data_IF_431513160842
#
_entry.id   IF_431513160842
#
_cell.length_a   1.000
_cell.length_b   1.000
_cell.length_c   1.000
_cell.angle_alpha   90.00
_cell.angle_beta   90.00
_cell.angle_gamma   90.00
#
_symmetry.space_group_name_H-M   'P 1'
#
loop_
_entity.id
_entity.type
_entity.pdbx_description
1 polymer ?
#
# COMPACT_ATOMS: atom_id res chain seq x y z
N UNK A 1 13.57 -3.47 75.59
CA UNK A 1 13.55 -4.32 74.48
C UNK A 1 15.04 -4.74 73.90
N UNK A 2 14.75 -6.09 74.21
CA UNK A 2 16.08 -7.09 74.44
C UNK A 2 16.61 -7.52 72.95
N UNK A 3 18.07 -7.93 72.18
CA UNK A 3 18.66 -7.78 71.07
C UNK A 3 17.73 -8.50 70.47
N UNK A 4 17.09 -9.32 70.72
CA UNK A 4 16.32 -10.37 69.59
C UNK A 4 14.96 -9.61 68.98
N UNK A 5 14.30 -9.08 69.98
CA UNK A 5 12.87 -7.84 69.60
C UNK A 5 13.60 -7.09 68.41
N UNK A 6 14.81 -6.49 69.11
CA UNK A 6 15.42 -5.34 68.25
C UNK A 6 15.68 -5.72 66.42
N UNK A 7 16.44 -6.92 66.57
CA UNK A 7 16.66 -7.27 65.24
C UNK A 7 15.59 -7.74 64.62
N UNK A 8 14.69 -8.76 64.93
CA UNK A 8 13.33 -8.84 64.76
C UNK A 8 12.23 -7.47 64.01
N UNK A 9 12.36 -6.57 64.63
CA UNK A 9 11.12 -5.06 64.65
C UNK A 9 12.39 -4.38 63.33
N UNK A 10 13.27 -4.40 63.54
CA UNK A 10 13.88 -3.72 61.97
C UNK A 10 14.26 -4.45 60.89
N UNK A 11 14.14 -6.15 61.31
CA UNK A 11 13.93 -6.82 59.28
C UNK A 11 12.04 -7.14 59.35
N UNK A 12 11.47 -6.43 60.70
CA UNK A 12 9.99 -6.39 59.63
C UNK A 12 9.95 -4.88 58.91
N UNK A 13 10.32 -3.97 59.72
CA UNK A 13 10.67 -3.15 58.95
C UNK A 13 11.04 -2.72 57.61
N UNK A 14 11.98 -3.26 57.20
CA UNK A 14 12.67 -3.51 56.24
C UNK A 14 11.40 -4.45 55.25
N UNK A 15 11.34 -5.44 55.79
CA UNK A 15 9.99 -6.51 54.69
C UNK A 15 8.84 -5.26 54.43
N UNK A 16 8.90 -4.36 55.43
CA UNK A 16 6.94 -3.39 55.03
C UNK A 16 7.62 -2.64 54.06
N UNK A 17 8.75 -1.85 54.12
CA UNK A 17 9.00 -0.76 53.02
C UNK A 17 9.38 -1.55 51.92
N UNK A 18 10.10 -2.56 51.98
CA UNK A 18 10.15 -3.43 50.53
C UNK A 18 8.85 -3.59 50.06
N UNK A 19 7.97 -4.20 50.48
CA UNK A 19 6.25 -4.62 50.56
C UNK A 19 5.85 -3.27 49.72
N UNK A 20 5.95 -2.32 50.47
CA UNK A 20 4.99 -1.08 49.72
C UNK A 20 5.64 -0.60 48.75
N UNK A 21 7.18 -0.57 48.36
CA UNK A 21 7.41 -0.30 47.37
C UNK A 21 7.46 -1.17 46.29
N UNK A 22 7.00 -2.47 46.58
CA UNK A 22 6.92 -3.45 45.31
C UNK A 22 5.16 -3.28 45.22
N UNK A 23 4.35 -2.92 46.24
CA UNK A 23 3.31 -2.78 46.02
C UNK A 23 2.54 -1.62 45.27
N UNK A 24 3.09 -0.23 45.55
CA UNK A 24 3.39 0.78 44.61
C UNK A 24 3.63 0.51 43.34
N UNK A 25 4.49 0.38 43.02
CA UNK A 25 4.92 -0.13 41.48
C UNK A 25 3.99 -1.02 41.12
N UNK A 26 3.16 -2.28 41.61
CA UNK A 26 2.19 -3.26 40.96
C UNK A 26 0.95 -2.04 41.15
N UNK A 27 0.90 -1.53 42.07
CA UNK A 27 -0.61 -0.83 41.98
C UNK A 27 -0.78 0.12 40.82
N UNK A 28 0.55 0.53 40.40
CA UNK A 28 0.48 1.81 38.92
C UNK A 28 -0.19 1.11 37.80
N UNK A 29 0.20 -0.22 37.32
CA UNK A 29 -0.51 -1.34 36.23
C UNK A 29 -1.44 -1.80 36.45
N UNK A 30 -2.02 -1.41 37.56
CA UNK A 30 -3.16 -2.05 38.09
C UNK A 30 -4.48 -1.28 37.87
N UNK A 31 -4.41 -0.31 37.80
CA UNK A 31 -5.84 0.78 37.62
C UNK A 31 -6.13 0.75 36.05
N UNK A 32 -6.91 -0.64 36.04
CA UNK A 32 -7.85 -0.84 34.86
C UNK A 32 -9.15 0.07 34.87
N UNK A 33 -9.40 1.33 34.53
CA UNK A 33 -10.43 1.87 34.65
C UNK A 33 -11.19 1.36 33.44
N UNK A 34 -12.54 0.59 33.49
CA UNK A 34 -13.19 0.08 32.31
C UNK A 34 -13.78 1.66 31.88
N UNK A 35 -13.59 2.06 30.85
CA UNK A 35 -14.05 2.91 30.03
C UNK A 35 -14.80 2.55 28.87
N UNK A 36 -15.87 2.67 29.26
CA UNK A 36 -17.33 2.01 28.43
C UNK A 36 -17.16 2.92 27.73
N UNK A 37 -16.46 2.61 26.48
CA UNK A 37 -16.53 3.23 24.72
C UNK A 37 -15.58 3.30 25.04
N UNK A 38 -13.94 2.96 25.38
CA UNK A 38 -12.90 2.90 24.42
C UNK A 38 -12.40 2.16 22.93
N UNK A 39 -13.14 2.82 22.64
CA UNK A 39 -13.77 2.55 20.77
C UNK A 39 -11.97 3.12 20.44
N UNK A 40 -11.13 1.96 20.38
CA UNK A 40 -9.75 1.92 19.65
C UNK A 40 -10.14 2.01 18.08
N UNK A 41 -10.22 2.96 17.26
CA UNK A 41 -10.69 3.04 16.20
C UNK A 41 -9.35 2.82 15.41
N UNK A 42 -8.94 1.42 15.44
CA UNK A 42 -8.26 0.93 13.91
C UNK A 42 -8.13 2.19 12.75
N UNK A 43 -7.29 2.48 12.01
CA UNK A 43 -7.49 3.19 10.89
C UNK A 43 -7.19 2.25 9.91
N UNK A 44 -8.65 2.36 8.88
CA UNK A 44 -8.47 1.15 7.52
C UNK A 44 -7.47 2.01 6.16
N UNK A 45 -7.41 1.33 6.13
CA UNK A 45 -6.60 1.11 4.28
C UNK A 45 -7.19 0.52 3.22
N UNK A 46 -8.08 1.87 2.55
CA UNK A 46 -8.97 1.34 1.96
C UNK A 46 -8.98 2.13 0.69
N UNK A 47 -8.56 1.53 -0.77
CA UNK A 47 -8.66 1.53 -2.14
C UNK A 47 -10.60 1.67 -2.29
N UNK A 48 -10.48 2.51 -3.27
CA UNK A 48 -12.12 2.36 -4.27
C UNK A 48 -11.41 2.74 -5.64
N UNK A 49 -11.84 1.85 -7.06
CA UNK A 49 -12.07 1.75 -7.90
C UNK A 49 -13.13 3.16 -8.71
N UNK A 50 -12.73 4.08 -9.16
CA UNK A 50 -14.01 4.98 -9.69
C UNK A 50 -13.99 4.60 -10.48
N UNK A 51 -13.16 3.76 -11.72
CA UNK A 51 -13.20 3.25 -12.69
C UNK A 51 -12.92 2.03 -12.76
N UNK A 52 -13.59 1.20 -12.96
CA UNK A 52 -13.80 -0.42 -12.33
C UNK A 52 -13.06 -1.18 -13.54
N UNK A 53 -12.49 -1.11 -14.11
CA UNK A 53 -11.42 -1.53 -15.25
C UNK A 53 -10.25 -0.47 -15.70
N UNK A 54 -9.20 -0.98 -15.90
CA UNK A 54 -8.21 -0.36 -16.73
C UNK A 54 -8.54 0.19 -17.89
N UNK A 55 -9.27 1.48 -18.59
CA UNK A 55 -9.43 2.01 -19.62
C UNK A 55 -8.39 2.08 -20.86
N UNK A 56 -8.58 1.06 -22.10
CA UNK A 56 -7.82 0.96 -22.98
C UNK A 56 -8.27 1.77 -24.22
N UNK A 57 -7.91 2.68 -25.49
CA UNK A 57 -8.83 3.54 -25.83
C UNK A 57 -7.56 3.76 -26.85
N UNK A 58 -8.02 4.80 -28.15
CA UNK A 58 -7.12 5.55 -29.43
C UNK A 58 -6.59 4.12 -30.42
N UNK A 59 -6.77 2.72 -30.35
CA UNK A 59 -6.52 2.33 -31.44
C UNK A 59 -8.06 1.11 -31.97
N UNK A 60 -7.77 0.74 -33.34
CA UNK A 60 -8.61 -0.91 -33.64
C UNK A 60 -7.92 -1.77 -33.05
N UNK A 61 -8.40 -1.97 -32.11
CA UNK A 61 -8.84 -3.56 -31.37
C UNK A 61 -7.76 -4.79 -32.20
N UNK A 62 -8.52 -4.74 -33.44
CA UNK A 62 -8.14 -5.94 -34.36
C UNK A 62 -7.48 -5.57 -35.86
N UNK A 63 -7.08 -4.25 -35.50
CA UNK A 63 -6.91 -3.74 -37.16
C UNK A 63 -5.30 -2.93 -36.64
N UNK A 64 -4.46 -3.06 -36.24
CA UNK A 64 -3.27 -2.29 -35.47
C UNK A 64 -2.69 -2.13 -36.47
N UNK A 65 -1.75 -1.20 -36.74
CA UNK A 65 -1.16 -0.14 -37.56
C UNK A 65 0.15 0.02 -37.45
N UNK A 66 1.47 -0.59 -37.80
CA UNK A 66 2.69 0.21 -37.21
C UNK A 66 2.74 1.88 -36.73
N UNK A 67 3.04 2.33 -35.94
CA UNK A 67 2.82 3.75 -35.49
C UNK A 67 1.34 3.73 -34.74
N UNK A 68 0.80 3.36 -35.13
CA UNK A 68 -0.73 3.38 -33.85
C UNK A 68 -0.80 3.67 -32.40
N UNK A 69 -0.92 4.66 -32.06
CA UNK A 69 -0.88 4.92 -30.05
C UNK A 69 -2.26 5.04 -29.58
N UNK A 70 -2.07 4.41 -28.23
CA UNK A 70 -3.01 3.81 -27.43
C UNK A 70 -3.09 4.76 -26.21
N UNK A 71 -4.18 5.08 -24.99
CA UNK A 71 -4.38 5.53 -24.05
C UNK A 71 -4.90 4.18 -22.92
N UNK A 72 -4.29 4.01 -22.14
CA UNK A 72 -4.69 3.61 -20.95
C UNK A 72 -4.71 4.22 -19.68
N UNK A 73 -5.98 4.49 -18.71
CA UNK A 73 -6.05 4.95 -17.94
C UNK A 73 -7.44 4.46 -16.65
N UNK A 74 -6.56 5.07 -15.65
CA UNK A 74 -7.19 4.24 -14.46
C UNK A 74 -7.62 5.29 -13.33
N UNK A 75 -8.26 5.40 -12.43
CA UNK A 75 -8.68 6.15 -11.14
C UNK A 75 -8.58 5.60 -10.04
N UNK A 76 -7.84 5.40 -9.07
CA UNK A 76 -7.97 5.22 -7.94
C UNK A 76 -7.98 6.39 -6.39
N UNK A 77 -9.79 5.99 -5.80
CA UNK A 77 -9.17 6.87 -4.59
C UNK A 77 -8.52 6.39 -3.18
N UNK A 78 -7.91 6.72 -2.00
CA UNK A 78 -8.19 6.71 -1.25
C UNK A 78 -8.84 6.51 -0.33
N UNK A 79 -9.87 5.96 -0.05
CA UNK A 79 -11.26 5.58 1.25
C UNK A 79 -10.95 5.28 1.99
N UNK A 80 -9.69 4.77 2.44
CA UNK A 80 -9.42 4.21 3.99
C UNK A 80 -8.90 5.89 4.71
N UNK A 81 -9.04 5.31 6.06
CA UNK A 81 -8.68 6.72 7.37
C UNK A 81 -6.86 7.17 7.38
N UNK A 82 -6.24 6.19 6.47
CA UNK A 82 -4.79 6.05 6.94
C UNK A 82 -4.45 6.94 5.58
N UNK A 83 -3.34 7.31 5.38
CA UNK A 83 -2.69 7.85 4.59
C UNK A 83 -1.99 6.47 3.64
N UNK A 84 -1.35 6.15 2.56
CA UNK A 84 -1.12 5.08 2.04
C UNK A 84 0.06 5.32 0.69
N UNK A 85 0.80 4.19 0.37
CA UNK A 85 1.64 4.40 -0.74
C UNK A 85 1.07 3.72 -1.74
N UNK A 86 1.21 3.98 -2.92
CA UNK A 86 0.49 3.18 -4.25
C UNK A 86 1.20 2.50 -4.89
N UNK A 87 1.14 1.44 -5.13
CA UNK A 87 2.11 0.71 -6.33
C UNK A 87 0.53 -0.41 -7.28
N UNK A 88 0.70 -0.42 -8.43
CA UNK A 88 0.54 -1.14 -9.60
C UNK A 88 1.34 -2.08 -9.92
N UNK A 89 1.15 -3.19 -9.95
CA UNK A 89 1.76 -4.61 -10.35
C UNK A 89 1.98 -4.50 -12.36
N UNK A 90 2.64 -4.37 -12.81
CA UNK A 90 2.88 -4.35 -14.29
C UNK A 90 2.11 -5.65 -14.85
N UNK A 91 0.98 -5.50 -15.37
CA UNK A 91 0.47 -6.90 -16.31
C UNK A 91 1.51 -7.43 -17.43
N UNK A 92 1.33 -8.38 -17.56
CA UNK A 92 2.12 -9.48 -18.47
C UNK A 92 1.23 -8.76 -19.29
N UNK A 93 1.75 -9.20 -20.93
CA UNK A 93 1.22 -8.26 -22.13
C UNK A 93 1.38 -9.68 -23.06
N UNK A 94 0.24 -9.95 -23.86
CA UNK A 94 0.37 -10.92 -25.07
C UNK A 94 -0.01 -10.55 -26.32
N UNK A 95 0.17 -11.47 -27.20
CA UNK A 95 -0.88 -10.87 -28.55
C UNK A 95 -1.79 -12.81 -28.44
N UNK A 96 -2.87 -12.32 -28.80
CA UNK A 96 -3.93 -13.12 -28.97
C UNK A 96 -4.19 -13.48 -30.38
N UNK A 97 -4.54 -14.29 -31.16
CA UNK A 97 -5.38 -14.35 -32.53
C UNK A 97 -6.54 -15.37 -32.39
N UNK A 98 -7.83 -13.90 -31.62
CA UNK A 98 -8.69 -14.26 -31.21
C UNK A 98 -8.69 -14.91 -30.14
N UNK A 99 -8.76 -15.92 -29.08
CA UNK A 99 -9.27 -16.31 -27.59
C UNK A 99 -7.19 -16.52 -27.90
N UNK A 100 -7.13 -17.58 -28.72
CA UNK A 100 -5.70 -18.14 -28.08
C UNK A 100 -4.31 -17.31 -28.08
N UNK A 101 -3.50 -17.70 -27.28
CA UNK A 101 -1.90 -17.02 -27.42
C UNK A 101 -1.44 -17.53 -28.49
N UNK A 102 -0.20 -16.58 -28.67
CA UNK A 102 0.59 -16.51 -29.88
C UNK A 102 1.90 -16.20 -29.34
N UNK A 103 3.10 -16.89 -29.66
CA UNK A 103 4.40 -16.62 -29.56
C UNK A 103 5.13 -15.01 -30.03
N UNK A 104 4.30 -14.49 -30.69
CA UNK A 104 4.54 -13.11 -31.09
C UNK A 104 5.35 -11.96 -30.01
N UNK A 105 6.62 -11.52 -30.11
CA UNK A 105 7.00 -10.69 -29.08
C UNK A 105 6.39 -9.27 -28.90
N UNK A 106 6.11 -9.01 -27.82
CA UNK A 106 5.64 -7.50 -27.05
C UNK A 106 6.52 -6.38 -27.06
N UNK A 107 8.49 -6.68 -28.07
CA UNK A 107 8.66 -5.76 -28.36
C UNK A 107 8.82 -4.34 -28.82
N UNK A 108 7.63 -4.75 -29.92
CA UNK A 108 6.80 -3.84 -30.80
C UNK A 108 5.92 -2.94 -29.84
N UNK A 109 5.37 -3.03 -28.17
CA UNK A 109 4.10 -2.06 -27.78
C UNK A 109 5.75 -1.52 -26.88
N UNK A 110 5.55 -0.24 -26.82
CA UNK A 110 5.92 0.89 -26.18
C UNK A 110 5.54 1.26 -25.84
N UNK A 111 5.97 1.99 -24.30
CA UNK A 111 4.87 2.25 -23.07
C UNK A 111 5.33 3.75 -22.50
N UNK A 112 4.76 4.49 -22.75
CA UNK A 112 5.12 6.07 -21.67
C UNK A 112 4.33 6.37 -20.62
N UNK A 113 5.26 6.11 -19.69
CA UNK A 113 4.36 6.79 -18.26
C UNK A 113 4.55 8.07 -18.08
N UNK A 114 3.52 8.08 -17.21
CA UNK A 114 3.13 9.88 -16.27
C UNK A 114 4.44 10.08 -15.88
N UNK A 115 5.10 11.27 -15.81
CA UNK A 115 6.18 11.57 -14.87
C UNK A 115 5.92 11.01 -13.36
N UNK A 116 4.95 11.21 -12.55
CA UNK A 116 4.78 10.64 -11.26
C UNK A 116 4.55 9.31 -11.11
N UNK A 117 4.82 8.37 -11.56
CA UNK A 117 5.25 7.29 -11.50
C UNK A 117 6.67 6.38 -11.98
N UNK A 118 6.94 5.69 -11.67
CA UNK A 118 7.96 5.03 -11.51
C UNK A 118 8.24 3.64 -11.67
N UNK A 119 9.13 2.63 -12.40
CA UNK A 119 9.25 1.15 -12.71
C UNK A 119 10.17 1.01 -11.65
N UNK A 120 10.03 0.07 -10.76
CA UNK A 120 10.57 -0.51 -10.17
C UNK A 120 11.20 -2.08 -10.98
N UNK A 121 12.14 -2.30 -9.94
CA UNK A 121 13.52 -3.67 -10.30
C UNK A 121 12.52 -5.10 -10.00
N UNK A 122 11.61 -5.03 -8.88
CA UNK A 122 10.36 -5.90 -8.61
C UNK A 122 9.01 -5.86 -9.09
N UNK A 123 9.44 -5.40 -10.16
CA UNK A 123 7.78 -5.46 -11.58
C UNK A 123 6.55 -4.80 -11.25
N UNK A 124 6.44 -3.62 -10.08
CA UNK A 124 5.79 -2.44 -9.98
C UNK A 124 6.25 -1.10 -10.22
N UNK A 125 5.16 -0.54 -10.80
CA UNK A 125 4.74 0.81 -10.75
C UNK A 125 4.56 1.67 -9.62
N UNK A 126 5.34 2.53 -9.16
CA UNK A 126 4.88 3.37 -8.14
C UNK A 126 4.32 4.51 -8.19
N UNK A 127 3.67 5.26 -7.49
CA UNK A 127 3.51 6.50 -7.52
C UNK A 127 4.25 7.46 -6.63
N UNK A 128 5.05 8.53 -7.43
CA UNK A 128 5.45 9.21 -6.92
C UNK A 128 5.86 10.76 -7.42
N UNK A 129 4.38 11.05 -7.14
CA UNK A 129 4.19 12.05 -7.02
C UNK A 129 3.71 12.88 -6.15
N UNK A 130 4.06 14.37 -5.55
CA UNK A 130 3.41 15.62 -4.27
C UNK A 130 2.53 15.95 -4.52
N UNK A 131 1.67 15.81 -3.46
CA UNK A 131 0.04 16.11 -3.04
C UNK A 131 0.09 16.74 -1.72
N UNK A 132 0.21 18.56 -1.87
CA UNK A 132 -0.01 19.55 -1.17
C UNK A 132 1.13 19.31 -0.41
N UNK A 133 1.19 19.59 1.12
CA UNK A 133 2.57 19.11 1.71
C UNK A 133 2.59 17.61 2.28
N UNK A 134 1.96 17.00 1.64
CA UNK A 134 2.15 15.09 1.85
C UNK A 134 3.79 14.76 1.38
N UNK A 135 4.56 13.98 2.03
CA UNK A 135 5.94 13.65 1.37
C UNK A 135 5.18 12.98 -0.14
N UNK A 136 6.38 13.20 -0.96
CA UNK A 136 6.22 12.49 -2.18
C UNK A 136 6.42 10.54 -1.74
N UNK A 137 5.13 10.30 -3.15
CA UNK A 137 4.05 9.36 -2.83
C UNK A 137 3.52 8.80 -1.92
N UNK A 138 2.73 10.32 -1.41
CA UNK A 138 2.19 9.16 -0.12
C UNK A 138 0.56 9.93 -0.57
N UNK A 139 -0.34 9.47 0.04
CA UNK A 139 -1.73 9.54 -0.53
C UNK A 139 -2.68 9.80 0.45
N UNK A 140 -3.16 10.69 0.81
CA UNK A 140 -3.63 11.12 2.42
C UNK A 140 -4.60 9.98 2.62
N UNK A 141 -4.99 9.94 3.89
CA UNK A 141 -6.55 9.43 4.62
C UNK A 141 -7.38 10.14 4.40
N UNK A 142 -8.68 9.59 4.59
CA UNK A 142 -10.24 10.80 4.92
C UNK A 142 -10.09 10.95 6.69
N UNK A 143 -8.89 10.69 7.25
CA UNK A 143 -9.05 11.43 8.40
C UNK A 143 -8.00 11.83 8.67
N UNK A 144 -7.71 13.02 9.72
CA UNK A 144 -6.16 13.72 10.51
C UNK A 144 -5.84 12.29 11.37
N UNK A 145 -4.94 12.04 11.25
CA UNK A 145 -4.29 11.17 12.51
C UNK A 145 -3.80 12.14 13.73
N UNK A 146 -3.74 13.51 13.68
CA UNK A 146 -3.18 14.17 14.50
C UNK A 146 -1.73 14.65 14.52
N UNK A 147 -0.80 14.02 14.14
CA UNK A 147 0.70 13.86 13.37
C UNK A 147 0.80 14.86 12.08
N UNK A 148 1.59 14.09 11.37
CA UNK A 148 2.08 14.77 10.45
C UNK A 148 0.79 14.36 8.95
N UNK A 149 -0.08 14.05 9.15
CA UNK A 149 -0.82 13.35 8.44
C UNK A 149 -2.26 13.94 8.78
N UNK A 150 -2.46 15.44 7.88
CA UNK A 150 -3.65 16.14 7.69
C UNK A 150 -4.62 15.16 7.34
N UNK A 151 -6.05 14.99 7.48
CA UNK A 151 -7.01 14.57 6.01
C UNK A 151 -7.12 14.97 5.02
N UNK A 152 -6.68 14.45 3.95
CA UNK A 152 -6.96 15.00 2.23
C UNK A 152 -8.13 14.87 1.62
N UNK A 153 -8.79 15.99 1.08
CA UNK A 153 -9.73 16.22 0.38
C UNK A 153 -10.02 15.03 -0.56
N UNK A 154 -11.47 14.90 -1.20
CA UNK A 154 -11.64 13.89 -2.44
C UNK A 154 -10.38 13.57 -3.50
N UNK A 155 -10.17 15.22 -4.01
CA UNK A 155 -9.40 15.25 -4.84
C UNK A 155 -7.93 14.92 -4.70
N UNK A 156 -7.19 15.37 -3.37
CA UNK A 156 -5.87 14.74 -3.00
C UNK A 156 -5.40 12.95 -2.59
N UNK A 157 -6.78 12.72 -2.36
CA UNK A 157 -7.12 10.96 -1.94
C UNK A 157 -7.26 10.77 -3.17
N UNK A 158 -6.97 11.25 -4.61
CA UNK A 158 -7.91 10.69 -5.95
C UNK A 158 -6.85 10.27 -6.77
N UNK A 159 -5.80 9.82 -7.61
CA UNK A 159 -4.96 9.48 -8.10
C UNK A 159 -5.34 8.99 -9.51
N UNK A 160 -5.49 9.61 -10.57
CA UNK A 160 -5.10 9.48 -12.13
C UNK A 160 -3.62 8.56 -12.60
N UNK A 161 -4.22 7.50 -12.80
CA UNK A 161 -2.47 6.57 -13.71
C UNK A 161 -3.10 6.50 -15.41
N UNK A 162 -2.50 7.86 -16.05
CA UNK A 162 -2.58 7.53 -17.70
C UNK A 162 -1.31 7.67 -18.57
N UNK A 163 -1.32 6.43 -18.86
CA UNK A 163 0.02 6.20 -19.79
C UNK A 163 -0.60 6.52 -21.56
N UNK A 164 1.08 6.52 -22.18
CA UNK A 164 0.30 6.12 -23.83
C UNK A 164 1.30 4.79 -24.06
N UNK A 165 0.34 4.49 -25.35
CA UNK A 165 1.31 3.43 -25.85
C UNK A 165 0.99 3.59 -27.38
N UNK A 166 1.97 3.18 -27.47
CA UNK A 166 2.68 3.03 -29.30
C UNK A 166 3.06 1.85 -30.29
N UNK A 167 2.63 1.36 -30.85
CA UNK A 167 3.24 0.03 -31.02
C UNK A 167 4.28 0.39 -32.54
N UNK A 168 5.22 -0.17 -32.32
CA UNK A 168 6.74 0.77 -33.08
C UNK A 168 6.69 0.30 -34.48
N UNK A 169 6.99 0.92 -34.89
CA UNK A 169 6.50 1.05 -36.89
C UNK A 169 7.32 -0.18 -37.10
N UNK A 170 8.74 -0.41 -36.92
CA UNK A 170 10.07 -1.04 -37.71
C UNK A 170 9.27 -2.51 -36.67
N UNK A 171 9.26 -2.70 -35.78
CA UNK A 171 8.75 -3.88 -35.13
C UNK A 171 7.44 -4.38 -35.27
N UNK A 172 6.13 -3.79 -35.95
CA UNK A 172 5.14 -4.00 -35.77
C UNK A 172 4.93 -4.60 -37.40
N UNK A 173 5.27 -6.14 -37.90
CA UNK A 173 5.03 -6.37 -39.05
C UNK A 173 3.47 -6.59 -39.27
N UNK A 174 3.70 -7.64 -40.51
CA UNK A 174 2.34 -7.64 -40.76
C UNK A 174 1.86 -9.29 -40.31
N UNK A 175 2.76 -10.04 -39.16
CA UNK A 175 2.26 -10.74 -37.93
C UNK A 175 1.59 -10.40 -37.17
N UNK A 176 1.46 -9.12 -37.03
CA UNK A 176 0.45 -8.36 -35.89
C UNK A 176 -0.55 -7.63 -36.20
N UNK A 177 -0.92 -8.00 -37.62
CA UNK A 177 -2.35 -7.70 -38.46
C UNK A 177 -3.53 -8.60 -37.88
N UNK A 178 -4.44 -8.49 -37.27
CA UNK A 178 -5.58 -9.30 -37.43
C UNK A 178 -5.60 -9.71 -35.82
N UNK A 179 -4.16 -9.31 -35.05
CA UNK A 179 -4.15 -10.07 -33.49
C UNK A 179 -4.59 -8.81 -32.58
N UNK A 180 -5.07 -9.49 -31.50
CA UNK A 180 -5.28 -8.62 -30.35
C UNK A 180 -4.30 -8.43 -29.23
N UNK A 181 -3.89 -7.34 -28.80
CA UNK A 181 -3.36 -6.83 -27.49
C UNK A 181 -3.98 -7.54 -26.24
N UNK A 182 -3.31 -8.43 -25.61
CA UNK A 182 -3.88 -8.93 -24.40
C UNK A 182 -3.06 -8.36 -23.52
N UNK A 183 -3.94 -7.46 -22.44
CA UNK A 183 -3.27 -7.09 -21.41
C UNK A 183 -3.63 -8.24 -19.82
N UNK A 184 -3.16 -8.87 -19.14
CA UNK A 184 -3.11 -9.69 -18.13
C UNK A 184 -3.73 -9.06 -17.07
N UNK A 185 -4.00 -9.63 -15.78
CA UNK A 185 -4.08 -9.26 -14.50
C UNK A 185 -3.43 -7.66 -14.31
N UNK A 186 -4.00 -6.89 -13.59
CA UNK A 186 -3.41 -6.03 -13.02
C UNK A 186 -3.74 -6.04 -11.58
N UNK A 187 -3.10 -6.22 -10.56
CA UNK A 187 -3.39 -5.61 -9.27
C UNK A 187 -2.59 -4.48 -8.57
N UNK A 188 -4.09 -3.55 -7.96
CA UNK A 188 -3.76 -2.68 -7.04
C UNK A 188 -3.05 -3.10 -5.72
N UNK A 189 -1.67 -2.13 -5.41
CA UNK A 189 -1.54 -2.71 -3.91
C UNK A 189 -1.00 -1.23 -3.19
N UNK A 190 -1.75 -1.57 -2.06
CA UNK A 190 -1.14 -0.20 -1.01
C UNK A 190 -0.49 -0.77 0.21
N UNK A 191 0.36 -0.10 0.88
CA UNK A 191 0.88 -0.08 1.96
C UNK A 191 0.43 1.44 2.72
N UNK A 192 0.27 0.91 4.14
CA UNK A 192 0.24 2.14 4.74
C UNK A 192 1.65 2.80 4.95
N UNK A 193 1.22 4.43 5.04
CA UNK A 193 2.35 5.39 5.17
C UNK A 193 2.84 5.53 6.67
N UNK A 194 1.96 5.43 7.52
CA UNK A 194 2.63 5.68 9.11
C UNK A 194 3.27 4.74 9.71
N UNK A 195 3.71 5.32 11.05
CA UNK A 195 4.67 4.43 11.77
C UNK A 195 6.15 3.54 11.29
N UNK A 196 6.73 4.62 10.43
CA UNK A 196 8.05 4.10 9.36
C UNK A 196 7.57 2.35 8.98
N UNK A 197 6.54 2.62 8.12
CA UNK A 197 6.37 1.58 7.03
C UNK A 197 7.29 2.30 5.62
N UNK A 198 8.55 2.17 5.49
CA UNK A 198 9.15 2.52 4.98
C UNK A 198 9.45 1.55 3.70
N UNK A 199 9.55 1.90 2.43
CA UNK A 199 9.81 1.73 1.51
C UNK A 199 11.43 0.65 1.91
N UNK A 200 11.52 0.12 2.47
CA UNK A 200 12.76 -0.50 2.11
C UNK A 200 12.97 -1.15 0.54
N UNK A 201 14.01 -1.01 0.43
CA UNK A 201 14.92 -1.64 -1.10
C UNK A 201 14.46 -3.28 -0.89
N UNK A 202 14.56 -3.47 0.22
CA UNK A 202 14.22 -5.32 0.52
C UNK A 202 12.96 -5.69 0.65
N UNK A 203 12.52 -7.02 0.03
CA UNK A 203 11.18 -7.23 0.10
C UNK A 203 10.42 -7.31 1.54
N UNK A 204 9.41 -6.65 1.65
CA UNK A 204 9.30 -6.94 2.85
C UNK A 204 8.46 -8.75 2.99
N UNK A 205 8.86 -9.31 3.68
CA UNK A 205 8.42 -11.00 3.63
C UNK A 205 7.07 -10.66 3.78
N UNK A 206 6.08 -11.43 3.49
CA UNK A 206 4.54 -11.42 3.09
C UNK A 206 3.91 -11.96 5.13
N UNK A 207 3.37 -11.50 5.29
CA UNK A 207 2.69 -11.38 6.62
C UNK A 207 2.35 -12.96 7.34
N UNK A 208 2.94 -13.55 8.35
CA UNK A 208 3.03 -14.73 8.51
C UNK A 208 1.83 -14.63 9.42
N UNK A 209 0.39 -15.15 8.99
CA UNK A 209 -0.55 -15.28 9.67
C UNK A 209 -0.10 -16.10 11.13
N UNK A 210 0.74 -15.50 12.49
CA UNK A 210 1.15 -16.21 12.83
C UNK A 210 -0.63 -16.71 13.64
N UNK A 211 -0.90 -17.94 13.68
CA UNK A 211 -1.90 -19.09 14.64
C UNK A 211 -1.26 -19.38 15.45
N UNK A 212 -0.66 -18.96 16.16
CA UNK A 212 -0.41 -19.73 17.73
C UNK A 212 -2.01 -19.83 18.54
N UNK A 213 -2.08 -21.47 18.53
CA UNK A 213 -3.26 -21.56 19.18
C UNK A 213 -2.62 -21.65 20.76
N UNK A 214 -3.84 -21.13 21.66
CA UNK A 214 -3.86 -20.62 23.23
C UNK A 214 -3.64 -21.74 23.53
N UNK A 215 -3.28 -22.57 24.55
CA UNK A 215 -3.13 -23.58 24.93
C UNK A 215 -2.88 -23.78 26.72
#
# INVERSE_FOLDING_TARGET
MNFKTKVLTSVLAVGLTVALVGGSTMAWFTDSKVVEGATFQAGTVTLSDSSKDLTIEGFARNNINPGDEFNGSLTIINTGTKPVKLRIKVPEISWLNGEEPTDLSTNNVKVTLPANWEKHSDGYLYYTGTIGSFPAGVIPGTQDDGTSFPAGSETERTISFAFTGLFDGDLTTNAYQGMILNMGPSSVEVIQATNGAAWTTTPVPAATSSTTPVA
#
